data_IF_803122365058
#
_entry.id   IF_803122365058
#
_cell.length_a   1.000
_cell.length_b   1.000
_cell.length_c   1.000
_cell.angle_alpha   90.00
_cell.angle_beta   90.00
_cell.angle_gamma   90.00
#
_symmetry.space_group_name_H-M   'P 1'
#
loop_
_entity.id
_entity.type
_entity.pdbx_description
1 polymer ?
#
# COMPACT_ATOMS: atom_id res chain seq x y z
N UNK A 1 20.11 -16.75 15.73
CA UNK A 1 19.10 -16.28 15.21
C UNK A 1 19.92 -15.87 13.56
N UNK A 2 19.36 -15.87 12.64
CA UNK A 2 20.06 -15.46 11.08
C UNK A 2 19.64 -13.83 11.36
N UNK A 3 20.57 -13.49 10.77
CA UNK A 3 20.26 -12.11 10.64
C UNK A 3 20.01 -11.22 10.05
N UNK A 4 18.77 -9.99 10.16
CA UNK A 4 18.21 -9.27 8.80
C UNK A 4 19.19 -8.86 7.93
N UNK A 5 20.03 -8.64 8.12
CA UNK A 5 21.07 -8.11 6.96
C UNK A 5 21.70 -9.10 6.06
N UNK A 6 22.06 -10.68 6.34
CA UNK A 6 22.41 -11.78 5.83
C UNK A 6 21.46 -12.00 5.07
N UNK A 7 20.55 -12.24 5.10
CA UNK A 7 19.04 -12.49 4.66
C UNK A 7 18.57 -11.65 3.58
N UNK A 8 18.69 -10.43 3.66
CA UNK A 8 18.52 -9.31 2.48
C UNK A 8 19.47 -9.42 1.69
N UNK A 9 20.68 -9.43 1.76
CA UNK A 9 22.16 -9.39 1.21
C UNK A 9 21.54 -10.89 -0.34
N UNK A 10 21.01 -12.02 0.47
CA UNK A 10 20.84 -13.13 0.08
C UNK A 10 20.02 -12.86 -1.03
N UNK A 11 18.86 -12.66 -0.74
CA UNK A 11 17.81 -11.72 -1.93
C UNK A 11 18.44 -11.41 -2.70
N UNK A 12 19.02 -10.38 -2.54
CA UNK A 12 19.71 -9.28 -3.27
C UNK A 12 20.73 -10.28 -4.56
N UNK A 13 21.42 -11.13 -3.89
CA UNK A 13 22.58 -11.45 -4.57
C UNK A 13 21.38 -12.74 -5.24
N UNK A 14 20.70 -13.18 -5.44
CA UNK A 14 19.75 -14.02 -5.91
C UNK A 14 19.32 -13.40 -7.29
N UNK A 15 18.93 -12.20 -7.02
CA UNK A 15 17.46 -11.33 -7.72
C UNK A 15 18.93 -10.54 -8.74
N UNK A 16 20.07 -10.68 -8.07
CA UNK A 16 21.08 -9.90 -9.08
C UNK A 16 21.56 -11.05 -9.90
N UNK A 17 21.70 -12.37 -9.64
CA UNK A 17 21.95 -13.64 -10.56
C UNK A 17 22.11 -13.48 -12.15
N UNK A 18 20.39 -12.77 -12.47
CA UNK A 18 19.93 -12.77 -13.51
C UNK A 18 19.24 -14.29 -13.88
N UNK A 19 18.77 -15.41 -13.42
CA UNK A 19 18.60 -16.41 -13.30
C UNK A 19 17.47 -16.59 -14.40
N UNK A 20 16.76 -15.53 -14.37
CA UNK A 20 15.60 -16.12 -15.03
C UNK A 20 14.96 -14.61 -15.99
N UNK A 21 14.18 -14.52 -16.54
CA UNK A 21 13.52 -14.02 -17.83
C UNK A 21 12.62 -12.63 -16.54
N UNK A 22 12.60 -11.30 -15.85
CA UNK A 22 12.39 -10.64 -15.39
C UNK A 22 10.59 -9.98 -16.31
N UNK A 23 9.74 -11.31 -16.34
CA UNK A 23 8.57 -10.37 -16.73
C UNK A 23 7.53 -11.13 -15.45
N UNK A 24 6.88 -10.41 -15.01
CA UNK A 24 5.95 -10.58 -14.41
C UNK A 24 6.25 -11.00 -12.77
N UNK A 25 5.47 -11.64 -11.63
CA UNK A 25 5.84 -12.12 -10.57
C UNK A 25 7.18 -12.74 -10.06
N UNK A 26 8.19 -12.43 -10.69
CA UNK A 26 9.65 -13.37 -10.78
C UNK A 26 9.96 -13.85 -8.89
N UNK A 27 9.68 -12.98 -8.14
CA UNK A 27 10.11 -12.92 -6.81
C UNK A 27 9.59 -14.31 -6.18
N UNK A 28 8.31 -15.02 -6.19
CA UNK A 28 7.82 -15.76 -6.33
C UNK A 28 8.65 -17.36 -6.22
N UNK A 29 9.50 -17.12 -7.32
CA UNK A 29 10.60 -18.08 -7.27
C UNK A 29 11.78 -17.94 -6.18
N UNK A 30 11.90 -17.11 -5.27
CA UNK A 30 12.77 -17.37 -4.87
C UNK A 30 12.53 -18.32 -3.60
N UNK A 31 12.70 -19.52 -3.62
CA UNK A 31 13.09 -20.57 -2.49
C UNK A 31 12.93 -20.10 -0.93
N UNK A 32 13.89 -19.44 -0.52
CA UNK A 32 14.26 -18.79 0.41
C UNK A 32 13.27 -18.05 1.42
N UNK A 33 12.60 -17.80 0.66
CA UNK A 33 11.03 -16.58 1.04
C UNK A 33 11.17 -16.86 2.93
N UNK A 34 10.73 -18.31 3.70
CA UNK A 34 10.51 -18.47 4.91
C UNK A 34 11.64 -18.13 6.06
N UNK A 35 12.93 -18.31 5.23
CA UNK A 35 13.96 -17.65 6.03
C UNK A 35 14.23 -16.32 6.33
N UNK A 36 14.20 -15.81 5.15
CA UNK A 36 13.84 -14.00 5.15
C UNK A 36 12.66 -13.62 6.07
N UNK A 37 11.42 -14.11 6.15
CA UNK A 37 10.67 -13.80 6.38
C UNK A 37 10.63 -14.30 7.76
N UNK A 38 11.17 -15.35 8.36
CA UNK A 38 11.58 -15.64 10.10
C UNK A 38 12.61 -14.43 10.40
N UNK A 39 13.65 -14.02 9.26
CA UNK A 39 14.54 -13.37 10.12
C UNK A 39 13.90 -11.54 10.38
N UNK A 40 13.21 -10.89 9.32
CA UNK A 40 12.39 -9.83 9.44
C UNK A 40 11.33 -10.25 10.74
N UNK A 41 10.63 -10.89 11.25
CA UNK A 41 10.01 -10.84 12.00
C UNK A 41 10.62 -11.57 13.48
N UNK A 42 11.67 -12.03 13.21
CA UNK A 42 11.91 -11.92 14.78
C UNK A 42 12.81 -10.88 15.21
N UNK A 43 13.09 -9.73 13.78
CA UNK A 43 13.90 -8.43 14.22
C UNK A 43 12.64 -7.63 14.93
N UNK A 44 11.77 -7.07 14.31
CA UNK A 44 10.53 -6.68 14.17
C UNK A 44 10.24 -7.14 15.74
N UNK A 45 10.26 -7.95 16.65
CA UNK A 45 9.45 -8.75 17.69
C UNK A 45 10.83 -8.13 18.86
N UNK A 46 12.21 -8.52 18.23
CA UNK A 46 13.72 -8.58 19.71
C UNK A 46 13.72 -7.24 19.63
N UNK A 47 13.07 -6.61 19.15
CA UNK A 47 14.12 -4.86 19.03
C UNK A 47 12.77 -3.85 19.25
N UNK A 48 13.31 -2.66 19.46
CA UNK A 48 12.26 -1.51 20.04
C UNK A 48 12.81 -0.44 18.41
N UNK A 49 12.12 0.02 17.63
CA UNK A 49 11.96 0.59 16.46
C UNK A 49 12.94 1.67 16.21
N UNK A 50 13.22 2.41 17.10
CA UNK A 50 13.54 3.80 17.38
C UNK A 50 15.33 3.40 17.75
N UNK A 51 15.46 2.48 18.02
CA UNK A 51 16.79 1.71 18.43
C UNK A 51 17.53 1.01 16.91
N UNK A 52 16.72 1.31 15.70
CA UNK A 52 17.27 0.79 14.34
C UNK A 52 18.00 1.72 13.67
N UNK A 53 19.36 1.46 13.08
CA UNK A 53 19.64 2.16 12.02
C UNK A 53 19.34 2.48 10.69
N UNK A 54 19.40 3.53 9.78
CA UNK A 54 18.87 3.35 8.70
C UNK A 54 19.15 2.13 7.74
N UNK A 55 20.17 1.75 8.13
CA UNK A 55 20.11 0.68 6.94
C UNK A 55 18.96 -0.49 7.93
N UNK A 56 18.80 -0.61 8.68
CA UNK A 56 17.99 -1.74 9.49
C UNK A 56 16.77 -1.66 8.54
N UNK A 57 16.23 -0.28 9.10
CA UNK A 57 15.20 0.11 8.57
C UNK A 57 14.76 0.08 7.37
N UNK A 58 15.55 0.42 6.16
CA UNK A 58 15.90 -0.12 4.84
C UNK A 58 15.97 -1.44 4.61
N UNK A 59 16.64 -2.57 5.16
CA UNK A 59 16.21 -4.20 5.40
C UNK A 59 14.94 -4.78 5.46
N UNK A 60 14.13 -4.15 6.47
CA UNK A 60 12.63 -4.14 6.44
C UNK A 60 12.04 -3.67 5.41
N UNK A 61 11.96 -2.46 5.08
CA UNK A 61 11.07 -1.71 3.81
C UNK A 61 11.35 -2.57 3.09
N UNK A 62 12.59 -2.98 2.53
CA UNK A 62 12.84 -3.91 1.23
C UNK A 62 12.20 -4.97 1.30
N UNK A 63 12.26 -6.07 2.42
CA UNK A 63 11.60 -7.07 2.41
C UNK A 63 9.77 -7.05 2.28
N UNK A 64 9.57 -5.69 2.86
CA UNK A 64 8.36 -5.23 2.55
C UNK A 64 7.50 -5.12 0.87
N UNK A 65 8.66 -4.26 0.73
CA UNK A 65 8.54 -4.09 -0.84
C UNK A 65 8.73 -5.06 -1.88
N UNK A 66 9.39 -6.27 -1.73
CA UNK A 66 9.14 -7.82 -1.96
C UNK A 66 8.47 -8.47 -2.14
N UNK A 67 7.67 -8.57 -0.77
CA UNK A 67 6.66 -9.09 -0.57
C UNK A 67 5.43 -8.90 -0.55
N UNK A 68 5.36 -7.93 -1.96
CA UNK A 68 4.33 -7.10 -2.87
C UNK A 68 3.13 -8.14 -3.23
N UNK A 69 3.37 -9.14 -3.80
CA UNK A 69 1.94 -10.28 -3.76
C UNK A 69 1.90 -10.40 -2.78
N UNK A 70 2.44 -11.78 -1.80
CA UNK A 70 1.53 -12.31 -0.51
C UNK A 70 1.06 -11.46 0.60
N UNK A 71 1.85 -9.95 0.51
CA UNK A 71 1.75 -9.03 1.54
C UNK A 71 1.28 -9.68 3.04
N UNK A 72 2.68 -10.46 3.06
CA UNK A 72 2.89 -11.19 3.94
C UNK A 72 3.28 -10.66 5.14
N UNK A 73 4.35 -10.20 4.97
CA UNK A 73 5.33 -9.15 6.03
C UNK A 73 4.49 -8.36 6.56
N UNK A 74 3.98 -7.53 6.23
CA UNK A 74 3.18 -5.95 6.59
C UNK A 74 1.90 -6.45 7.07
N UNK A 75 1.36 -7.47 7.06
CA UNK A 75 0.19 -7.63 7.76
C UNK A 75 0.65 -8.50 8.86
N UNK A 76 1.84 -9.12 8.78
CA UNK A 76 1.88 -10.11 9.56
C UNK A 76 3.26 -9.06 11.19
N UNK A 77 3.45 -7.87 10.31
CA UNK A 77 4.51 -6.59 11.84
C UNK A 77 3.10 -5.99 11.86
N UNK A 78 1.68 -5.57 11.48
CA UNK A 78 0.89 -4.69 11.81
C UNK A 78 0.12 -5.77 12.97
N UNK A 79 0.11 -6.88 12.70
CA UNK A 79 -0.59 -8.00 13.70
C UNK A 79 0.72 -8.20 15.53
N UNK A 80 1.77 -8.43 14.77
CA UNK A 80 2.42 -8.71 15.77
C UNK A 80 2.55 -6.94 17.06
N UNK A 81 3.02 -6.16 16.14
CA UNK A 81 3.41 -4.90 16.76
C UNK A 81 3.27 -3.84 15.84
N UNK A 82 1.73 -2.86 16.14
CA UNK A 82 1.14 -1.82 15.24
C UNK A 82 2.00 -0.56 15.31
N UNK A 83 2.78 -0.43 16.68
CA UNK A 83 3.59 0.69 17.09
C UNK A 83 5.30 0.28 15.52
N UNK A 84 5.31 -0.67 15.44
CA UNK A 84 6.66 -0.77 14.10
C UNK A 84 5.85 -0.42 12.94
N UNK A 85 4.70 -0.95 12.84
CA UNK A 85 3.71 -0.26 11.21
C UNK A 85 4.27 0.91 11.02
N UNK A 86 3.14 1.83 12.45
CA UNK A 86 3.20 3.27 12.23
C UNK A 86 4.76 3.97 12.17
N UNK A 87 6.32 2.73 12.84
CA UNK A 87 7.18 4.00 13.04
C UNK A 87 7.41 3.07 11.23
N UNK A 88 7.80 2.64 10.37
CA UNK A 88 7.85 1.99 9.47
C UNK A 88 7.26 3.05 8.04
N UNK A 89 5.68 2.87 8.22
CA UNK A 89 4.94 4.07 7.41
C UNK A 89 5.53 5.36 7.37
N UNK A 90 6.19 5.71 8.63
CA UNK A 90 6.36 7.22 8.74
C UNK A 90 8.07 7.31 7.96
N UNK A 91 8.92 6.27 8.22
CA UNK A 91 10.08 5.77 7.61
C UNK A 91 9.98 6.01 6.12
N UNK A 92 9.05 5.12 5.56
CA UNK A 92 8.76 5.19 3.85
C UNK A 92 8.35 6.22 3.38
N UNK A 93 8.12 7.46 4.26
CA UNK A 93 7.63 8.58 3.17
C UNK A 93 8.97 9.44 2.87
N UNK A 94 10.26 9.21 3.63
CA UNK A 94 11.51 9.88 3.35
C UNK A 94 12.04 8.79 2.17
N UNK A 95 12.18 7.60 2.57
CA UNK A 95 13.39 6.79 2.00
C UNK A 95 12.69 5.07 1.53
N UNK A 96 11.50 4.62 1.25
CA UNK A 96 10.33 4.04 1.39
C UNK A 96 10.11 3.36 -0.16
N UNK A 97 10.23 2.02 -0.39
CA UNK A 97 10.03 2.12 -2.22
C UNK A 97 8.79 2.09 -2.33
N UNK A 98 7.99 2.14 -3.54
CA UNK A 98 6.50 2.40 -3.77
C UNK A 98 5.34 1.04 -3.36
N UNK A 99 6.61 0.40 -3.09
CA UNK A 99 6.03 -1.56 -2.78
C UNK A 99 5.40 -1.30 -1.39
N UNK A 100 6.65 -0.67 -0.97
CA UNK A 100 6.32 -0.67 0.79
C UNK A 100 5.33 0.49 1.19
N UNK A 101 5.51 1.55 0.61
CA UNK A 101 4.79 2.48 0.75
C UNK A 101 3.07 2.21 0.64
N UNK A 102 2.75 1.92 -0.47
CA UNK A 102 1.33 1.55 -0.50
C UNK A 102 0.44 0.25 -0.21
N UNK A 103 1.60 -0.82 0.55
CA UNK A 103 1.27 -1.84 1.43
C UNK A 103 1.23 -1.52 2.75
N UNK A 104 1.69 -0.41 2.99
CA UNK A 104 1.94 0.44 4.33
C UNK A 104 1.11 0.92 4.66
N UNK A 105 0.23 1.57 3.87
CA UNK A 105 -1.23 2.58 3.52
C UNK A 105 -2.55 1.64 3.82
N UNK A 106 -1.92 0.18 3.01
CA UNK A 106 -3.24 -0.56 3.14
C UNK A 106 -3.10 -0.90 4.48
N UNK A 107 -1.79 -1.47 5.67
CA UNK A 107 -2.67 -1.86 6.68
C UNK A 107 -2.20 -1.06 7.42
N UNK A 108 -2.20 0.17 7.25
CA UNK A 108 -2.95 1.36 8.21
C UNK A 108 -4.45 2.29 8.27
N UNK A 109 -4.78 1.19 7.30
CA UNK A 109 -6.38 1.34 7.10
C UNK A 109 -6.75 0.04 8.07
N UNK A 110 -6.15 -0.68 8.86
CA UNK A 110 -6.50 -1.49 9.71
C UNK A 110 -6.70 -1.78 11.05
N UNK A 111 -6.31 -0.47 11.51
CA UNK A 111 -5.77 0.40 12.76
C UNK A 111 -6.79 1.53 13.11
N UNK A 112 -8.46 1.12 13.43
CA UNK A 112 -9.01 1.51 13.50
C UNK A 112 -9.06 2.84 14.59
N UNK A 113 -9.46 3.85 14.75
CA UNK A 113 -9.54 4.69 15.60
C UNK A 113 -7.99 5.20 16.05
N UNK A 114 -6.73 5.12 15.34
CA UNK A 114 -5.85 5.14 15.59
C UNK A 114 -5.21 6.83 14.85
N UNK A 115 -5.28 7.65 15.64
CA UNK A 115 -4.83 9.15 15.39
C UNK A 115 -3.50 9.25 14.44
N UNK A 116 -2.33 8.91 14.69
CA UNK A 116 -0.99 8.35 14.07
C UNK A 116 -1.17 8.00 12.87
N UNK A 117 -1.90 6.73 12.79
CA UNK A 117 -2.01 6.00 11.62
C UNK A 117 -2.96 6.59 10.70
N UNK A 118 -4.13 7.21 10.72
CA UNK A 118 -4.97 8.19 10.26
C UNK A 118 -4.03 9.62 9.68
N UNK A 119 -2.72 10.01 10.40
CA UNK A 119 -2.01 11.35 10.58
C UNK A 119 -0.91 10.78 8.81
N UNK A 120 -0.43 9.50 8.96
CA UNK A 120 0.32 9.03 7.94
C UNK A 120 -0.20 8.55 6.44
N UNK A 121 -1.89 8.04 6.45
CA UNK A 121 -2.59 7.46 6.06
C UNK A 121 -2.95 9.01 4.89
N UNK A 122 -3.07 10.33 5.48
CA UNK A 122 -3.00 11.56 5.17
C UNK A 122 -2.23 11.92 4.42
N UNK A 123 -0.68 11.88 4.86
CA UNK A 123 0.23 11.84 4.08
C UNK A 123 1.00 11.26 2.89
N UNK A 124 0.17 9.62 3.03
CA UNK A 124 0.77 8.68 1.98
C UNK A 124 -0.48 9.09 0.81
N UNK A 125 -1.97 9.83 1.07
CA UNK A 125 -2.84 10.13 0.64
C UNK A 125 -2.43 11.30 -1.02
N UNK A 126 -0.77 12.05 0.01
CA UNK A 126 -0.33 13.11 -1.19
C UNK A 126 0.97 12.60 -1.49
N UNK A 127 0.98 11.52 -1.74
CA UNK A 127 2.54 10.77 -2.36
C UNK A 127 2.64 11.21 -3.91
N UNK A 128 3.51 10.88 -4.18
CA UNK A 128 3.77 11.47 -6.16
C UNK A 128 3.22 10.30 -7.05
N UNK A 129 3.51 8.88 -6.48
CA UNK A 129 2.96 7.76 -6.92
C UNK A 129 1.48 7.98 -6.74
N UNK A 130 0.80 7.78 -8.16
CA UNK A 130 -0.90 7.56 -8.03
C UNK A 130 -1.40 6.29 -6.89
N UNK A 131 -0.89 5.46 -7.11
CA UNK A 131 -0.97 4.33 -6.63
C UNK A 131 -0.60 4.17 -5.23
N UNK A 132 0.47 4.68 -4.30
CA UNK A 132 0.10 4.88 -2.79
C UNK A 132 -0.59 5.54 -2.47
N UNK A 133 -1.49 6.74 -3.04
CA UNK A 133 -2.36 7.98 -2.98
C UNK A 133 -3.54 7.03 -2.69
N UNK A 134 -3.69 6.38 -4.32
CA UNK A 134 -4.67 5.81 -4.29
C UNK A 134 -5.43 4.50 -2.89
N UNK A 135 -4.54 3.69 -2.95
CA UNK A 135 -4.43 2.87 -1.25
C UNK A 135 -4.28 3.90 -0.15
N UNK A 136 -3.87 5.17 -0.42
CA UNK A 136 -3.96 5.70 1.17
C UNK A 136 -5.48 5.99 1.40
N UNK A 137 -6.26 6.67 -0.24
CA UNK A 137 -7.63 7.17 -0.20
C UNK A 137 -8.23 5.96 0.23
N UNK A 138 -8.33 4.97 0.08
CA UNK A 138 -9.25 3.92 0.17
C UNK A 138 -9.48 3.66 1.37
N UNK A 139 -8.13 3.53 1.81
CA UNK A 139 -7.63 2.85 3.59
C UNK A 139 -8.64 4.23 4.41
N UNK A 140 -8.24 5.36 4.49
CA UNK A 140 -9.37 6.51 4.65
C UNK A 140 -11.10 6.19 4.61
N UNK A 141 -11.18 5.69 3.41
CA UNK A 141 -12.66 5.93 3.15
C UNK A 141 -13.19 4.44 4.14
N UNK A 142 -12.44 3.07 4.10
CA UNK A 142 -12.61 2.24 4.81
C UNK A 142 -12.98 2.40 6.24
N UNK A 143 -11.73 3.38 6.24
CA UNK A 143 -12.30 3.90 8.41
C UNK A 143 -13.13 4.80 8.45
N UNK A 144 -13.53 5.66 7.20
CA UNK A 144 -15.45 6.13 8.03
C UNK A 144 -15.07 7.73 7.63
N UNK A 145 -13.22 8.20 7.29
CA UNK A 145 -12.88 9.56 7.66
C UNK A 145 -13.44 10.20 6.38
N UNK A 146 -14.20 11.06 7.00
CA UNK A 146 -15.42 12.01 5.80
C UNK A 146 -14.26 12.77 5.28
N UNK A 147 -12.78 12.80 5.58
CA UNK A 147 -12.02 13.88 4.18
C UNK A 147 -11.75 12.86 2.97
N UNK A 148 -11.84 11.67 3.19
CA UNK A 148 -11.25 10.84 1.89
C UNK A 148 -12.64 11.34 0.58
N UNK A 149 -13.45 11.81 0.82
CA UNK A 149 -14.03 11.89 0.08
C UNK A 149 -13.97 13.45 -1.24
N UNK A 150 -13.09 14.27 -0.18
CA UNK A 150 -12.22 15.84 -0.72
C UNK A 150 -11.24 14.72 -1.81
N UNK A 151 -10.58 13.43 -0.86
CA UNK A 151 -9.28 13.08 -1.60
C UNK A 151 -10.08 12.38 -2.90
N UNK A 152 -11.01 11.28 -2.65
CA UNK A 152 -11.42 10.75 -3.74
C UNK A 152 -11.99 11.55 -5.13
N UNK A 153 -12.65 12.88 -4.70
CA UNK A 153 -13.29 13.67 -5.70
C UNK A 153 -11.76 14.63 -6.58
N UNK A 154 -10.71 14.74 -5.77
CA UNK A 154 -9.73 15.83 -6.30
C UNK A 154 -8.74 14.77 -7.26
N UNK A 155 -8.78 13.03 -6.89
CA UNK A 155 -8.35 12.02 -7.35
C UNK A 155 -9.13 11.57 -9.03
N UNK A 156 -10.05 12.16 -9.05
CA UNK A 156 -11.35 11.85 -10.06
C UNK A 156 -10.64 12.68 -11.19
N UNK A 157 -10.34 14.10 -11.02
CA UNK A 157 -9.78 15.49 -11.50
C UNK A 157 -8.36 15.53 -12.18
N UNK A 158 -7.50 15.05 -11.04
CA UNK A 158 -6.08 14.89 -11.66
C UNK A 158 -5.87 14.49 -12.71
N UNK A 159 -4.92 14.71 -13.69
CA UNK A 159 -4.59 14.12 -14.62
C UNK A 159 -3.20 13.35 -14.14
N UNK A 160 -3.59 12.26 -14.00
CA UNK A 160 -2.36 10.89 -13.53
C UNK A 160 -2.14 9.81 -15.13
N UNK A 161 -1.31 9.28 -14.68
CA UNK A 161 -0.62 7.71 -15.77
C UNK A 161 -2.02 7.04 -15.69
N UNK A 162 -2.32 6.31 -14.12
CA UNK A 162 -3.20 5.64 -14.20
C UNK A 162 -4.97 6.04 -13.99
N UNK A 163 -4.96 6.68 -14.88
CA UNK A 163 -6.19 7.80 -14.91
C UNK A 163 -7.87 7.22 -14.34
N UNK A 164 -7.82 5.70 -15.55
CA UNK A 164 -9.11 5.06 -15.56
C UNK A 164 -9.27 4.01 -13.65
N UNK A 165 -8.56 3.74 -13.54
CA UNK A 165 -7.60 3.35 -11.90
C UNK A 165 -8.21 4.06 -11.15
N UNK A 166 -7.54 5.35 -11.29
CA UNK A 166 -7.82 6.31 -10.02
C UNK A 166 -8.99 6.81 -10.00
N UNK A 167 -9.67 6.88 -10.76
CA UNK A 167 -11.05 7.22 -11.10
C UNK A 167 -12.06 5.93 -10.85
N UNK A 168 -11.79 4.59 -10.88
CA UNK A 168 -12.68 3.53 -10.19
C UNK A 168 -12.26 3.55 -8.81
N UNK A 169 -11.09 3.60 -8.39
CA UNK A 169 -10.83 4.15 -6.59
C UNK A 169 -12.11 4.80 -6.08
N UNK A 170 -11.85 6.08 -6.82
CA UNK A 170 -12.70 7.55 -6.42
C UNK A 170 -14.12 7.07 -6.12
N UNK A 171 -14.40 6.30 -7.44
CA UNK A 171 -16.17 5.79 -7.25
C UNK A 171 -16.16 4.89 -5.74
N UNK A 172 -15.46 3.79 -6.03
CA UNK A 172 -15.24 2.96 -4.54
C UNK A 172 -15.08 3.95 -3.29
N UNK A 173 -14.54 4.66 -2.71
CA UNK A 173 -14.15 5.40 -1.63
C UNK A 173 -15.91 6.09 -1.55
N UNK A 174 -16.28 7.06 -2.68
CA UNK A 174 -17.27 7.78 -2.16
C UNK A 174 -18.50 7.04 -2.31
N UNK A 175 -18.64 5.70 -2.56
CA UNK A 175 -19.68 4.74 -2.38
C UNK A 175 -20.02 4.31 -0.88
N UNK A 176 -18.37 4.04 -0.68
CA UNK A 176 -18.30 3.30 0.69
C UNK A 176 -18.22 4.91 1.46
N UNK A 177 -18.33 5.87 1.65
CA UNK A 177 -18.50 6.46 2.57
C UNK A 177 -19.95 7.45 2.58
N UNK A 178 -21.42 6.42 1.18
CA UNK A 178 -22.20 7.10 1.20
C UNK A 178 -22.42 8.70 0.68
N UNK A 179 -20.90 9.23 0.08
CA UNK A 179 -21.32 10.48 0.02
C UNK A 179 -21.97 11.18 -0.85
N UNK A 180 -22.72 12.24 -0.69
CA UNK A 180 -23.65 12.75 -2.28
C UNK A 180 -23.04 12.99 -3.69
N UNK A 181 -21.60 13.02 -3.31
CA UNK A 181 -21.28 13.32 -4.91
C UNK A 181 -21.15 12.24 -5.71
N UNK A 182 -21.32 10.83 -4.97
CA UNK A 182 -21.40 9.59 -6.17
C UNK A 182 -21.81 9.73 -7.41
N UNK A 183 -22.85 9.90 -7.11
CA UNK A 183 -24.11 9.88 -8.17
C UNK A 183 -23.71 11.10 -9.16
N UNK A 184 -22.91 11.79 -9.47
CA UNK A 184 -22.24 13.07 -10.07
C UNK A 184 -21.38 11.86 -10.83
N UNK A 185 -20.46 11.63 -10.18
CA UNK A 185 -19.27 11.21 -10.53
C UNK A 185 -19.01 9.74 -11.45
N UNK A 186 -20.22 8.65 -11.17
CA UNK A 186 -20.69 7.68 -11.87
C UNK A 186 -21.35 8.04 -12.61
N UNK A 187 -22.26 9.11 -12.84
CA UNK A 187 -22.97 9.35 -14.72
C UNK A 187 -21.35 10.13 -15.00
N UNK A 188 -20.79 10.61 -14.71
CA UNK A 188 -19.76 10.68 -15.85
C UNK A 188 -18.59 9.38 -16.08
N UNK A 189 -18.23 8.74 -15.13
CA UNK A 189 -17.87 7.34 -15.47
C UNK A 189 -18.76 6.34 -16.37
N UNK A 190 -20.16 6.51 -16.49
CA UNK A 190 -20.62 5.87 -17.73
C UNK A 190 -20.91 6.42 -18.90
N UNK A 191 -20.11 7.61 -19.18
CA UNK A 191 -20.63 8.40 -19.90
C UNK A 191 -18.63 8.01 -20.62
N UNK A 192 -17.94 7.80 -19.70
CA UNK A 192 -16.08 7.97 -20.15
C UNK A 192 -15.69 6.82 -21.29
N UNK A 193 -15.07 7.49 -22.32
CA UNK A 193 -14.61 6.64 -23.27
C UNK A 193 -13.79 5.69 -22.92
N UNK A 194 -13.07 5.33 -21.74
CA UNK A 194 -12.32 4.31 -21.05
C UNK A 194 -12.99 3.23 -20.79
N UNK A 195 -12.84 1.98 -21.42
CA UNK A 195 -13.93 1.22 -21.43
C UNK A 195 -13.57 0.38 -19.84
N UNK A 196 -12.47 -0.32 -19.42
CA UNK A 196 -12.62 -0.40 -17.99
C UNK A 196 -13.31 0.34 -17.11
N UNK A 197 -13.01 1.26 -17.23
CA UNK A 197 -14.06 2.78 -15.56
C UNK A 197 -15.46 2.74 -16.77
N UNK A 198 -15.90 2.54 -17.55
CA UNK A 198 -17.37 2.68 -17.84
C UNK A 198 -18.09 1.30 -17.61
N UNK A 199 -17.19 0.49 -18.01
CA UNK A 199 -18.43 -0.95 -17.31
C UNK A 199 -18.38 -0.69 -15.78
N UNK A 200 -16.92 -0.38 -14.70
CA UNK A 200 -16.43 -0.26 -13.76
C UNK A 200 -18.12 0.23 -12.93
N UNK A 201 -18.22 1.23 -13.67
CA UNK A 201 -19.10 2.61 -13.21
C UNK A 201 -21.15 1.99 -13.82
N UNK A 202 -21.14 0.73 -14.67
CA UNK A 202 -22.48 0.17 -15.16
C UNK A 202 -22.30 -1.33 -13.63
N UNK A 203 -21.55 -1.52 -13.19
CA UNK A 203 -21.54 -2.76 -12.47
C UNK A 203 -22.04 -1.92 -11.10
N UNK A 204 -21.18 -0.41 -10.74
CA UNK A 204 -21.54 0.05 -9.90
C UNK A 204 -23.25 0.24 -9.71
N UNK A 205 -23.67 0.81 -10.78
CA UNK A 205 -25.25 1.16 -11.25
C UNK A 205 -25.92 -0.39 -10.84
N UNK A 206 -25.55 -0.96 -11.47
CA UNK A 206 -26.38 -2.52 -11.07
C UNK A 206 -26.37 -3.19 -9.96
N UNK A 207 -25.43 -2.89 -9.22
CA UNK A 207 -25.21 -3.41 -7.80
C UNK A 207 -25.98 -2.74 -6.69
N UNK A 208 -27.05 -1.60 -7.21
CA UNK A 208 -27.76 -1.31 -6.28
C UNK A 208 -29.22 -1.69 -5.62
#
# INVERSE_FOLDING_TARGET
MTDLSIETTRFREWAGAGIVPREGQWECDYSQWPAWHRAVLAWVQGRHPRGWSDAEVGHVLYAIARDNDAQYLVREIRRLRPGTLRFLARASLAHGEIDARWQLAVELGHLGGDEEAQALLFALASDQDEYVRRRATRSLAGLGVRAAEELAWAAWHRPDEYQEWARMSALECLRELQSPRFEALLAEGLRDERPFLRQFAERLQNAR
#
